data_IF_450548633526
#
_entry.id   IF_450548633526
#
_cell.length_a   1.000
_cell.length_b   1.000
_cell.length_c   1.000
_cell.angle_alpha   90.00
_cell.angle_beta   90.00
_cell.angle_gamma   90.00
#
_symmetry.space_group_name_H-M   'P 1'
#
loop_
_entity.id
_entity.type
_entity.pdbx_description
1 polymer ?
#
# COMPACT_ATOMS: atom_id res chain seq x y z
N UNK A 1 -25.12 0.22 -12.30
CA UNK A 1 -24.65 -0.89 -11.25
C UNK A 1 -23.75 -1.08 -11.42
N UNK A 2 -22.61 -0.53 -10.16
CA UNK A 2 -21.28 -0.81 -10.32
C UNK A 2 -21.18 -2.03 -9.63
N UNK A 3 -20.44 -2.93 -10.67
CA UNK A 3 -20.36 -4.19 -10.19
C UNK A 3 -18.11 -3.92 -9.76
N UNK A 4 -18.00 -4.82 -8.58
CA UNK A 4 -17.55 -4.38 -7.72
C UNK A 4 -16.72 -6.07 -7.64
N UNK A 5 -15.65 -6.11 -8.05
CA UNK A 5 -14.82 -7.56 -8.59
C UNK A 5 -14.10 -7.12 -7.09
N UNK A 6 -13.85 -8.29 -6.12
CA UNK A 6 -12.35 -8.58 -4.99
C UNK A 6 -11.83 -9.34 -5.76
N UNK A 7 -10.48 -9.02 -5.26
CA UNK A 7 -9.20 -9.74 -6.08
C UNK A 7 -8.51 -10.39 -5.06
N UNK A 8 -8.26 -11.31 -4.50
CA UNK A 8 -7.41 -11.33 -3.25
C UNK A 8 -6.22 -11.63 -3.83
N UNK A 9 -5.24 -10.79 -3.17
CA UNK A 9 -3.90 -10.32 -2.87
C UNK A 9 -3.37 -12.03 -3.21
N UNK A 10 -2.56 -12.46 -4.18
CA UNK A 10 -2.07 -13.55 -4.09
C UNK A 10 -0.77 -13.91 -2.65
N UNK A 11 -0.64 -14.90 -2.36
CA UNK A 11 0.47 -15.51 -1.58
C UNK A 11 1.57 -16.11 -2.26
N UNK A 12 2.24 -16.40 -1.10
CA UNK A 12 3.63 -16.75 -2.08
C UNK A 12 3.28 -18.36 -1.84
N UNK A 13 3.56 -19.34 -2.65
CA UNK A 13 3.50 -20.86 -2.43
C UNK A 13 4.06 -21.69 -2.04
N UNK A 14 5.33 -21.14 -1.45
CA UNK A 14 6.41 -22.02 -0.70
C UNK A 14 6.20 -21.91 0.73
N UNK A 15 6.14 -23.20 1.29
CA UNK A 15 5.86 -23.57 2.75
C UNK A 15 6.53 -22.32 3.73
N UNK A 16 5.60 -22.23 5.04
CA UNK A 16 6.23 -21.48 5.52
C UNK A 16 7.45 -22.13 6.78
N UNK A 17 8.29 -21.81 7.34
CA UNK A 17 9.23 -22.68 8.32
C UNK A 17 9.53 -21.54 9.33
N UNK A 18 9.72 -22.14 10.97
CA UNK A 18 10.03 -21.51 12.02
C UNK A 18 11.72 -21.72 12.11
N UNK A 19 12.29 -20.43 11.78
CA UNK A 19 14.06 -20.37 12.30
C UNK A 19 13.66 -20.60 13.55
N UNK A 20 15.17 -20.86 13.84
CA UNK A 20 15.71 -21.28 15.01
C UNK A 20 15.38 -20.27 16.17
N UNK A 21 15.20 -19.10 15.86
CA UNK A 21 15.39 -17.63 16.70
C UNK A 21 13.44 -17.63 17.00
N UNK A 22 12.83 -18.45 16.43
CA UNK A 22 11.13 -18.27 16.50
C UNK A 22 10.49 -17.25 15.14
N UNK A 23 11.23 -17.00 14.26
CA UNK A 23 10.34 -16.51 13.27
C UNK A 23 9.87 -16.78 11.65
N UNK A 24 8.56 -16.75 11.44
CA UNK A 24 8.07 -17.50 10.59
C UNK A 24 9.01 -16.85 9.18
N UNK A 25 9.55 -18.04 8.41
CA UNK A 25 9.72 -17.30 7.09
C UNK A 25 9.31 -18.24 6.16
N UNK A 26 9.38 -18.10 4.37
CA UNK A 26 9.33 -18.52 3.31
C UNK A 26 10.32 -19.84 3.08
N UNK A 27 10.01 -21.08 3.09
CA UNK A 27 10.56 -22.20 3.17
C UNK A 27 11.59 -22.70 1.70
N UNK A 28 12.43 -21.25 1.35
CA UNK A 28 13.03 -21.77 -0.17
C UNK A 28 14.51 -21.12 -0.12
N UNK A 29 15.20 -21.01 -0.92
CA UNK A 29 16.22 -20.71 -0.98
C UNK A 29 16.16 -19.48 -1.69
N UNK A 30 17.10 -18.06 -2.10
CA UNK A 30 16.83 -17.01 -2.36
C UNK A 30 16.12 -17.30 -4.14
N UNK A 31 16.55 -18.06 -4.89
CA UNK A 31 15.96 -18.49 -6.36
C UNK A 31 14.48 -18.90 -5.94
N UNK A 32 14.31 -19.95 -5.23
CA UNK A 32 13.22 -20.16 -5.18
C UNK A 32 11.65 -18.68 -4.34
N UNK A 33 12.27 -18.13 -3.24
CA UNK A 33 11.88 -16.84 -2.69
C UNK A 33 11.49 -16.20 -4.42
N UNK A 34 12.29 -15.52 -4.97
CA UNK A 34 12.42 -14.46 -6.15
C UNK A 34 11.61 -14.93 -7.07
N UNK A 35 11.50 -16.41 -7.56
CA UNK A 35 10.20 -16.89 -8.24
C UNK A 35 9.17 -16.97 -8.06
N UNK A 36 8.72 -17.12 -6.45
CA UNK A 36 7.88 -17.17 -5.81
C UNK A 36 6.80 -15.67 -5.32
N UNK A 37 7.84 -14.33 -5.74
CA UNK A 37 7.98 -13.16 -5.38
C UNK A 37 7.30 -13.14 -6.88
N UNK A 38 8.16 -13.32 -7.89
CA UNK A 38 7.52 -13.06 -9.21
C UNK A 38 6.25 -13.41 -9.85
N UNK A 39 5.92 -14.85 -9.39
CA UNK A 39 4.95 -15.25 -9.74
C UNK A 39 3.73 -14.75 -9.26
N UNK A 40 3.43 -14.17 -7.78
CA UNK A 40 2.85 -13.17 -6.74
C UNK A 40 2.69 -11.58 -7.26
N UNK A 41 3.57 -10.95 -7.30
CA UNK A 41 3.42 -9.57 -7.91
C UNK A 41 3.09 -9.52 -9.36
N UNK A 42 4.14 -10.05 -10.24
CA UNK A 42 3.65 -10.24 -11.83
C UNK A 42 2.14 -10.83 -11.53
N UNK A 43 1.55 -11.43 -11.33
CA UNK A 43 -0.29 -11.90 -11.42
C UNK A 43 -0.89 -10.91 -11.09
N UNK A 44 -0.34 -10.40 -9.94
CA UNK A 44 -1.38 -9.06 -9.16
C UNK A 44 -1.66 -8.21 -10.74
N UNK A 45 -0.18 -7.32 -10.96
CA UNK A 45 -0.29 -6.57 -12.62
C UNK A 45 -0.99 -7.32 -13.48
N UNK A 46 -1.10 -8.36 -13.70
CA UNK A 46 -1.84 -9.21 -14.88
C UNK A 46 -3.13 -9.35 -14.85
N UNK A 47 -3.82 -9.31 -13.38
CA UNK A 47 -4.83 -9.89 -12.56
C UNK A 47 -5.51 -8.21 -13.41
N UNK A 48 -4.78 -7.33 -13.01
CA UNK A 48 -5.41 -5.60 -13.10
C UNK A 48 -5.46 -5.26 -14.27
N UNK A 49 -4.36 -5.72 -15.02
CA UNK A 49 -4.58 -5.77 -16.70
C UNK A 49 -6.30 -6.36 -17.41
N UNK A 50 -6.00 -7.45 -17.12
CA UNK A 50 -7.36 -8.53 -17.37
C UNK A 50 -8.33 -8.00 -16.61
N UNK A 51 -8.76 -7.39 -15.94
CA UNK A 51 -9.91 -6.93 -15.35
C UNK A 51 -10.56 -5.44 -16.10
N UNK A 52 -9.61 -4.64 -16.28
CA UNK A 52 -9.68 -3.92 -17.42
C UNK A 52 -10.32 -4.48 -18.78
N UNK A 53 -9.95 -5.40 -19.30
CA UNK A 53 -10.61 -6.08 -20.63
C UNK A 53 -11.79 -6.60 -20.50
N UNK A 54 -11.57 -7.35 -18.88
CA UNK A 54 -13.19 -7.70 -18.94
C UNK A 54 -14.51 -6.39 -18.39
N UNK A 55 -14.14 -5.59 -18.37
CA UNK A 55 -14.98 -4.32 -18.27
C UNK A 55 -15.30 -4.06 -16.32
N UNK A 56 -14.39 -4.55 -15.38
CA UNK A 56 -14.23 -4.22 -14.08
C UNK A 56 -14.26 -2.63 -14.25
N UNK A 57 -14.80 -2.06 -13.24
CA UNK A 57 -14.49 -0.62 -13.05
C UNK A 57 -13.77 -0.32 -12.03
N UNK A 58 -13.53 -0.95 -11.00
CA UNK A 58 -12.20 -0.52 -9.92
C UNK A 58 -11.36 -2.26 -9.92
N UNK A 59 -10.15 -1.80 -9.94
CA UNK A 59 -9.02 -2.57 -9.09
C UNK A 59 -8.83 -2.33 -7.57
N UNK A 60 -9.00 -2.63 -6.62
CA UNK A 60 -7.77 -2.36 -5.32
C UNK A 60 -6.91 -3.34 -4.92
N UNK A 61 -6.17 -2.46 -4.94
CA UNK A 61 -4.91 -3.83 -3.77
C UNK A 61 -4.68 -2.98 -2.13
N UNK A 62 -3.99 -3.66 -1.22
CA UNK A 62 -4.30 -3.51 0.39
C UNK A 62 -2.89 -3.01 0.47
N UNK A 63 -2.25 -2.45 1.66
CA UNK A 63 -0.73 -2.75 1.84
C UNK A 63 -0.14 -3.26 3.02
N UNK A 64 0.70 -4.31 2.73
CA UNK A 64 0.96 -5.20 4.00
C UNK A 64 2.50 -5.53 3.65
N UNK A 65 3.27 -5.57 5.06
CA UNK A 65 4.53 -6.10 4.73
C UNK A 65 4.51 -7.13 5.83
N UNK A 66 6.29 -7.82 5.62
CA UNK A 66 6.43 -8.57 6.50
C UNK A 66 5.91 -9.98 6.72
N UNK A 67 4.78 -10.52 5.45
CA UNK A 67 4.15 -11.46 5.46
C UNK A 67 4.70 -13.21 4.98
N UNK A 68 5.44 -13.63 6.07
CA UNK A 68 5.74 -14.68 5.41
C UNK A 68 4.64 -15.83 5.43
N UNK A 69 3.66 -15.81 5.91
CA UNK A 69 2.67 -16.62 5.79
C UNK A 69 1.87 -16.08 4.59
N UNK A 70 2.14 -15.69 3.93
CA UNK A 70 1.76 -15.57 2.54
C UNK A 70 0.15 -14.57 2.23
N UNK A 71 -0.38 -14.24 3.01
CA UNK A 71 -1.75 -13.44 3.46
C UNK A 71 -2.06 -12.03 3.02
N UNK A 72 -0.83 -11.41 2.01
CA UNK A 72 -1.15 -10.29 1.16
C UNK A 72 0.32 -10.02 1.14
N UNK A 73 1.09 -10.18 -0.13
CA UNK A 73 2.52 -9.73 -0.65
C UNK A 73 1.53 -8.25 -1.65
N UNK A 74 1.62 -7.33 -1.35
CA UNK A 74 1.68 -5.94 -1.72
C UNK A 74 2.20 -4.48 -0.59
N UNK A 75 3.61 -4.54 -0.44
CA UNK A 75 4.12 -3.63 0.36
C UNK A 75 4.21 -2.23 -0.25
N UNK A 76 3.96 -2.16 -1.60
CA UNK A 76 3.56 -0.85 -1.99
C UNK A 76 2.21 -0.59 -3.24
N UNK A 77 1.16 -0.67 -2.70
CA UNK A 77 0.24 -0.74 -4.05
C UNK A 77 0.18 0.10 -4.94
N UNK A 78 1.00 2.06 -5.03
CA UNK A 78 1.26 2.76 -5.71
C UNK A 78 2.19 2.24 -6.83
N UNK A 79 3.44 1.53 -6.45
CA UNK A 79 3.88 0.69 -7.41
C UNK A 79 3.64 -0.20 -8.57
N UNK A 80 2.77 -1.03 -7.95
CA UNK A 80 2.20 -2.06 -8.30
C UNK A 80 1.14 -1.45 -9.33
N UNK A 81 0.21 -0.40 -9.44
CA UNK A 81 -0.34 0.57 -9.72
C UNK A 81 -0.09 1.12 -11.14
N UNK A 82 0.97 1.70 -10.43
CA UNK A 82 1.77 2.49 -11.80
C UNK A 82 2.34 1.54 -13.05
N UNK A 83 1.93 0.47 -12.63
CA UNK A 83 2.39 -0.78 -13.99
C UNK A 83 1.20 -1.23 -14.57
N UNK A 84 0.11 -1.45 -13.93
CA UNK A 84 -1.43 -1.23 -14.26
C UNK A 84 -1.65 -0.10 -15.01
N UNK A 85 -1.67 0.87 -14.84
CA UNK A 85 -1.86 1.86 -15.05
C UNK A 85 -1.68 2.61 -16.79
N UNK A 86 -0.46 1.88 -17.05
CA UNK A 86 0.34 2.06 -18.40
C UNK A 86 -0.17 1.00 -19.42
N UNK A 87 -0.28 -0.07 -18.61
CA UNK A 87 -1.22 -1.22 -19.60
C UNK A 87 -2.70 -1.14 -19.73
N UNK A 88 -3.70 -0.22 -19.12
CA UNK A 88 -4.97 0.34 -18.84
C UNK A 88 -5.41 1.58 -19.23
N UNK A 89 -6.75 1.23 -19.65
CA UNK A 89 -7.46 2.82 -20.37
C UNK A 89 -8.61 3.15 -19.61
N UNK A 90 -8.88 2.17 -18.45
CA UNK A 90 -10.88 2.24 -18.06
C UNK A 90 -10.86 2.29 -16.68
N UNK A 91 -9.77 0.89 -16.29
CA UNK A 91 -9.83 0.70 -14.92
C UNK A 91 -9.42 1.54 -13.94
N UNK A 92 -10.28 2.06 -13.01
CA UNK A 92 -9.75 3.02 -11.56
C UNK A 92 -8.70 2.19 -10.63
N UNK A 93 -7.93 2.96 -10.53
CA UNK A 93 -7.02 2.36 -9.25
C UNK A 93 -6.83 2.66 -7.82
N UNK A 94 -6.98 1.43 -6.88
CA UNK A 94 -7.32 2.47 -5.66
C UNK A 94 -6.90 1.53 -4.60
N UNK A 95 -6.63 2.03 -3.69
CA UNK A 95 -5.52 1.75 -2.28
C UNK A 95 -6.61 0.94 -1.13
N UNK A 96 -7.00 -0.37 -0.70
CA UNK A 96 -7.94 -0.30 0.59
C UNK A 96 -7.35 -1.48 1.11
N UNK A 97 -6.00 -0.21 2.13
CA UNK A 97 -6.09 1.26 2.31
C UNK A 97 -4.09 0.87 2.20
N UNK A 98 -3.60 2.16 1.37
CA UNK A 98 -2.21 2.38 1.93
C UNK A 98 -2.31 3.27 3.30
N UNK A 99 -1.43 2.76 3.93
CA UNK A 99 -1.07 3.19 5.61
C UNK A 99 -0.36 4.44 5.75
N UNK A 100 -0.88 5.83 5.78
CA UNK A 100 -0.72 7.31 5.76
C UNK A 100 0.24 7.23 6.91
N UNK A 101 0.26 6.55 7.93
CA UNK A 101 1.20 6.43 9.09
C UNK A 101 2.12 6.02 8.51
N UNK A 102 2.95 5.07 8.10
CA UNK A 102 3.94 4.29 7.65
C UNK A 102 4.55 5.23 6.22
N UNK A 103 4.14 6.57 6.14
CA UNK A 103 5.15 6.73 5.04
C UNK A 103 5.09 8.87 5.59
N UNK A 104 6.06 9.15 5.28
CA UNK A 104 6.11 10.74 4.95
C UNK A 104 4.76 11.55 4.41
N UNK A 105 3.64 12.31 4.82
CA UNK A 105 2.80 12.73 3.99
C UNK A 105 2.61 12.97 3.15
N UNK A 106 4.41 14.17 2.88
CA UNK A 106 4.33 14.88 1.39
C UNK A 106 4.95 13.37 0.43
N UNK A 107 5.68 12.91 0.61
CA UNK A 107 5.93 11.77 -0.54
C UNK A 107 5.02 10.96 -0.85
N UNK A 108 3.85 10.36 0.05
CA UNK A 108 2.90 10.11 0.00
C UNK A 108 2.14 10.75 -1.01
N UNK A 109 1.68 11.88 -0.54
CA UNK A 109 1.01 12.72 -1.48
C UNK A 109 1.25 13.25 -2.93
N UNK A 110 3.10 13.22 -3.36
CA UNK A 110 3.29 13.31 -4.59
C UNK A 110 3.43 12.01 -5.42
N UNK A 111 3.40 10.81 -4.70
CA UNK A 111 3.59 9.61 -4.94
C UNK A 111 2.22 8.96 -5.66
N UNK A 112 1.38 9.69 -5.03
CA UNK A 112 -0.38 9.21 -5.55
C UNK A 112 -0.72 10.40 -6.50
N UNK A 113 -0.55 11.74 -6.32
CA UNK A 113 -0.26 12.35 -7.42
C UNK A 113 0.58 12.37 -8.94
N UNK A 114 1.51 11.72 -8.87
CA UNK A 114 2.37 10.83 -9.90
C UNK A 114 1.64 9.58 -10.44
N UNK A 115 1.20 8.85 -9.86
CA UNK A 115 -0.10 7.61 -10.24
C UNK A 115 -1.15 8.11 -11.13
N UNK A 116 -1.34 9.43 -10.22
CA UNK A 116 -2.78 10.03 -10.94
C UNK A 116 -2.85 10.69 -12.67
N UNK A 117 -1.49 11.52 -12.84
CA UNK A 117 -1.26 11.73 -13.74
C UNK A 117 -0.76 10.84 -14.49
N UNK A 118 0.20 9.53 -14.54
CA UNK A 118 0.10 8.36 -15.47
C UNK A 118 -1.05 7.59 -15.60
N UNK A 119 -2.20 7.68 -14.86
CA UNK A 119 -3.52 7.44 -15.19
C UNK A 119 -4.54 7.62 -16.04
N UNK A 120 -4.15 9.18 -15.63
CA UNK A 120 -4.91 10.05 -16.68
C UNK A 120 -6.25 10.23 -15.39
N UNK A 121 -6.48 10.28 -14.18
CA UNK A 121 -7.25 10.91 -13.40
C UNK A 121 -7.98 9.67 -12.79
N UNK A 122 -7.30 7.92 -13.20
CA UNK A 122 -8.14 7.19 -12.85
C UNK A 122 -7.48 6.49 -10.92
N UNK A 123 -7.12 7.24 -10.31
CA UNK A 123 -6.64 7.04 -9.25
C UNK A 123 -8.18 7.27 -8.01
N UNK A 124 -8.09 5.91 -7.00
CA UNK A 124 -9.01 6.36 -5.84
C UNK A 124 -8.34 6.59 -4.77
N UNK A 125 -7.67 6.86 -4.02
CA UNK A 125 -6.60 7.60 -2.70
C UNK A 125 -7.42 6.80 -1.30
N UNK A 126 -7.31 5.50 -1.54
CA UNK A 126 -7.90 5.04 -0.02
C UNK A 126 -6.75 4.91 0.95
N UNK A 127 -6.69 5.57 2.56
CA UNK A 127 -5.85 5.90 3.30
C UNK A 127 -6.42 5.16 4.88
N UNK A 128 -5.72 4.31 5.46
CA UNK A 128 -6.07 3.85 6.58
C UNK A 128 -4.68 4.35 7.30
N UNK A 129 -5.14 4.12 9.33
CA UNK A 129 -4.30 3.79 9.94
C UNK A 129 -2.84 3.27 10.26
N UNK A 130 -3.53 1.90 9.61
CA UNK A 130 -2.73 0.34 10.33
C UNK A 130 -3.60 -0.14 11.76
N UNK A 131 -2.93 -1.06 11.38
CA UNK A 131 -3.72 -2.03 13.05
C UNK A 131 -2.82 -3.08 13.33
N UNK A 132 -2.48 -3.71 12.77
CA UNK A 132 -1.10 -5.10 12.19
C UNK A 132 -0.18 -4.72 13.40
N UNK A 133 0.31 -5.43 14.47
CA UNK A 133 1.42 -4.57 15.43
C UNK A 133 2.87 -4.94 14.72
N UNK A 134 3.13 -6.08 14.18
CA UNK A 134 4.46 -6.29 13.05
C UNK A 134 4.58 -4.94 12.41
N UNK A 135 3.81 -4.32 11.47
CA UNK A 135 4.19 -3.34 10.47
C UNK A 135 3.90 -2.15 11.37
N UNK A 136 3.55 -1.89 12.15
CA UNK A 136 3.50 -0.27 12.63
C UNK A 136 4.45 -0.38 13.77
N UNK A 137 4.62 -1.00 14.31
CA UNK A 137 5.67 -1.13 15.09
C UNK A 137 7.34 -0.89 14.69
N UNK A 138 7.77 -1.77 13.29
CA UNK A 138 8.45 -1.09 12.37
C UNK A 138 8.29 0.06 11.51
N UNK A 139 7.21 0.58 11.39
CA UNK A 139 6.86 1.48 10.02
C UNK A 139 6.33 2.64 10.50
N UNK A 140 5.51 3.01 11.35
CA UNK A 140 4.89 3.85 12.14
C UNK A 140 5.84 4.04 13.26
N UNK A 141 6.66 3.70 14.03
CA UNK A 141 6.99 4.10 15.23
C UNK A 141 8.21 5.00 15.17
N UNK A 142 8.92 5.33 13.98
CA UNK A 142 9.79 6.27 13.66
C UNK A 142 9.27 8.04 13.74
N UNK A 143 7.86 8.18 13.41
CA UNK A 143 6.86 8.65 13.53
C UNK A 143 6.05 9.09 14.90
N UNK A 144 6.24 8.05 15.88
CA UNK A 144 5.36 8.20 16.84
C UNK A 144 4.41 7.23 16.93
N UNK A 145 3.47 6.84 15.66
CA UNK A 145 2.44 6.14 15.23
C UNK A 145 2.82 4.66 15.87
N UNK A 146 1.76 4.08 16.92
CA UNK A 146 1.99 2.87 17.71
C UNK A 146 0.74 2.34 17.88
N UNK A 147 0.60 1.02 17.69
CA UNK A 147 -1.22 0.83 17.95
C UNK A 147 -0.94 0.02 19.30
N UNK A 148 0.13 0.41 20.46
CA UNK A 148 -0.09 0.26 21.83
C UNK A 148 -0.36 1.80 22.24
N UNK A 149 -0.45 2.76 21.19
CA UNK A 149 -1.10 4.42 21.54
C UNK A 149 -1.78 4.11 20.76
N UNK A 150 -3.17 4.03 20.87
CA UNK A 150 -4.09 4.45 19.65
C UNK A 150 -4.28 6.13 20.07
N UNK A 151 -4.54 6.46 21.14
CA UNK A 151 -4.44 8.23 20.74
C UNK A 151 -3.04 8.97 20.01
N UNK A 152 -2.43 8.39 20.19
CA UNK A 152 -1.32 9.10 19.91
C UNK A 152 -1.45 8.72 18.06
N UNK A 153 -1.61 7.32 17.94
CA UNK A 153 -1.35 7.06 16.23
C UNK A 153 -2.98 7.52 15.76
N UNK A 154 -3.65 8.18 16.54
CA UNK A 154 -4.78 9.05 15.70
C UNK A 154 -4.44 10.12 15.37
N UNK A 155 -3.50 10.99 16.35
CA UNK A 155 -3.13 12.30 16.37
C UNK A 155 -2.17 12.12 15.50
N UNK A 156 -1.08 11.46 14.96
CA UNK A 156 -0.02 11.14 14.45
C UNK A 156 -1.09 11.31 12.54
N UNK A 157 -2.02 10.29 12.59
CA UNK A 157 -2.90 10.28 11.40
C UNK A 157 -3.58 11.34 10.76
N UNK A 158 -4.38 12.56 11.86
CA UNK A 158 -4.64 13.09 11.89
C UNK A 158 -3.54 14.15 10.91
N UNK A 159 -2.73 14.42 12.05
CA UNK A 159 -2.03 15.53 10.86
C UNK A 159 -0.81 15.25 9.77
N UNK A 160 -1.01 13.76 9.55
CA UNK A 160 -0.28 13.63 8.39
C UNK A 160 -1.34 13.30 7.16
N UNK A 161 -2.97 13.28 7.17
CA UNK A 161 -3.84 13.63 6.68
C UNK A 161 -4.12 15.58 6.42
N UNK A 162 -3.85 16.51 7.17
CA UNK A 162 -4.08 17.74 7.38
C UNK A 162 -2.50 17.86 6.22
N UNK A 163 -1.37 17.44 6.21
CA UNK A 163 -0.30 17.73 5.51
C UNK A 163 -0.21 17.12 4.12
N UNK A 164 -1.35 15.83 3.97
CA UNK A 164 -2.12 15.27 2.88
C UNK A 164 -2.70 16.42 1.71
N UNK A 165 -3.51 16.15 2.39
CA UNK A 165 -4.36 17.65 1.61
C UNK A 165 -3.77 18.81 1.52
N UNK A 166 -3.17 19.82 2.32
CA UNK A 166 -2.49 20.66 2.02
C UNK A 166 -1.43 20.48 0.26
N UNK A 167 -0.67 19.71 0.79
CA UNK A 167 0.11 19.47 -0.53
C UNK A 167 -0.84 19.23 -1.83
N UNK A 168 -1.85 18.70 -1.74
CA UNK A 168 -2.59 18.54 -2.91
C UNK A 168 -2.97 19.70 -3.42
N UNK A 169 -3.64 20.99 -2.41
CA UNK A 169 -4.73 21.84 -2.60
C UNK A 169 -4.32 22.82 -2.44
N UNK A 170 -3.03 23.63 -1.78
CA UNK A 170 -2.60 24.83 -1.83
C UNK A 170 -1.02 24.87 -2.78
N UNK A 171 -0.92 25.97 -2.65
CA UNK A 171 0.22 26.56 -3.84
C UNK A 171 1.45 26.07 -3.42
N UNK A 172 1.67 26.27 -1.86
CA UNK A 172 2.87 25.84 -1.23
C UNK A 172 2.38 26.21 0.13
N UNK A 173 2.97 25.52 1.08
CA UNK A 173 2.34 25.54 2.69
C UNK A 173 3.37 25.22 3.63
N UNK A 174 3.39 25.48 4.65
CA UNK A 174 4.37 25.41 6.00
C UNK A 174 3.60 24.02 6.67
N UNK A 175 4.46 23.81 7.57
CA UNK A 175 3.44 23.25 8.64
C UNK A 175 4.23 22.68 10.31
N UNK A 176 4.54 23.54 10.98
CA UNK A 176 4.80 23.29 12.57
C UNK A 176 3.64 23.03 13.48
N UNK A 177 3.57 21.93 14.00
CA UNK A 177 2.66 20.94 14.79
C UNK A 177 3.26 19.59 15.42
N UNK A 178 3.09 18.89 15.94
CA UNK A 178 3.77 18.15 17.12
C UNK A 178 4.81 16.62 16.08
N UNK A 179 4.04 16.69 15.08
CA UNK A 179 4.86 15.55 14.61
C UNK A 179 5.55 16.27 13.76
N UNK A 180 5.24 17.23 13.21
CA UNK A 180 5.71 17.81 11.45
C UNK A 180 6.09 19.20 11.89
N UNK A 181 7.41 19.31 11.71
CA UNK A 181 8.01 20.77 11.20
C UNK A 181 8.34 21.06 10.20
N UNK A 182 7.89 21.76 8.67
CA UNK A 182 8.65 22.30 7.94
C UNK A 182 8.09 23.30 7.34
#
# INVERSE_FOLDING_TARGET
>A
MIEVGVFHNGASDLPAKVTGDGVVVNDGDLAATHESAQRVLVNQVRQGILADRLGFDYFFMTEHHFQPEGAEFSPNPLLAESAIAAQTKRIRLGQAANILTWWHPVRFAEQVAMLDVISGGRVECGIGRGYQPRENETFGWPYGATVQDQERNRSYYEEAYEMLIKAWTEPSFGHHKEFYST
#
